data_IF_547026565191
#
_entry.id   IF_547026565191
#
_cell.length_a   1.000
_cell.length_b   1.000
_cell.length_c   1.000
_cell.angle_alpha   90.00
_cell.angle_beta   90.00
_cell.angle_gamma   90.00
#
_symmetry.space_group_name_H-M   'P 1'
#
loop_
_entity.id
_entity.type
_entity.pdbx_description
1 polymer ?
#
# COMPACT_ATOMS: atom_id res chain seq x y z
N UNK A 1 -25.27 -5.00 55.05
CA UNK A 1 -25.23 -4.21 56.68
C UNK A 1 -23.77 -3.19 55.79
N UNK A 2 -24.68 -1.85 55.83
CA UNK A 2 -24.24 -0.66 55.35
C UNK A 2 -22.53 -0.30 55.34
N UNK A 3 -22.12 0.38 54.93
CA UNK A 3 -20.53 1.05 55.26
C UNK A 3 -20.44 2.44 54.13
N UNK A 4 -21.25 3.34 53.94
CA UNK A 4 -21.23 4.32 53.35
C UNK A 4 -19.99 5.46 53.95
N UNK A 5 -18.70 5.93 53.34
CA UNK A 5 -17.53 6.65 54.52
C UNK A 5 -17.41 8.05 52.96
N UNK A 6 -18.45 8.95 52.99
CA UNK A 6 -17.78 10.46 52.35
C UNK A 6 -17.49 11.31 53.45
N UNK A 7 -16.10 11.91 52.99
CA UNK A 7 -15.64 12.96 53.64
C UNK A 7 -14.58 14.05 52.47
N UNK A 8 -14.94 14.77 51.77
CA UNK A 8 -14.79 16.26 51.88
C UNK A 8 -13.70 16.91 52.36
N UNK A 9 -13.61 17.72 51.21
CA UNK A 9 -13.67 19.06 51.04
C UNK A 9 -11.90 19.86 51.70
N UNK A 10 -11.31 20.17 51.26
CA UNK A 10 -11.25 22.14 51.40
C UNK A 10 -10.20 22.62 50.21
N UNK A 11 -10.65 23.57 49.71
CA UNK A 11 -9.78 24.42 49.36
C UNK A 11 -9.28 26.07 49.59
N UNK A 12 -8.89 26.45 49.76
CA UNK A 12 -8.26 27.77 49.74
C UNK A 12 -6.76 27.69 48.64
N UNK A 13 -6.71 29.16 47.93
CA UNK A 13 -7.08 30.25 47.68
C UNK A 13 -6.18 31.18 47.68
N UNK A 14 -6.22 32.07 46.50
CA UNK A 14 -5.48 33.98 46.57
C UNK A 14 -4.17 33.36 45.78
N UNK A 15 -3.74 34.47 45.04
CA UNK A 15 -4.48 35.82 44.20
C UNK A 15 -3.03 36.02 43.58
N UNK A 16 -3.62 36.41 42.29
CA UNK A 16 -3.17 37.88 41.39
C UNK A 16 -2.17 39.13 41.59
N UNK A 17 -0.94 39.29 40.62
CA UNK A 17 -0.99 40.50 40.48
C UNK A 17 -0.68 40.69 39.08
N UNK A 18 -1.11 41.26 38.16
CA UNK A 18 -0.39 42.10 37.00
C UNK A 18 0.50 42.49 37.53
N UNK A 19 1.52 43.40 36.90
CA UNK A 19 1.94 44.54 36.33
C UNK A 19 2.90 44.94 34.87
N UNK A 20 2.34 45.51 33.95
CA UNK A 20 2.24 46.20 32.66
C UNK A 20 3.49 47.05 32.86
N UNK A 21 4.29 47.02 31.24
CA UNK A 21 4.37 47.77 30.60
C UNK A 21 6.02 48.62 30.93
N UNK A 22 6.65 49.18 29.82
CA UNK A 22 7.07 50.31 28.84
C UNK A 22 7.86 50.07 28.65
N UNK A 23 8.12 49.98 26.85
CA UNK A 23 8.67 50.84 26.25
C UNK A 23 9.93 51.67 26.03
N UNK A 24 10.94 51.98 25.42
CA UNK A 24 11.13 52.84 24.66
C UNK A 24 12.46 52.75 23.76
N UNK A 25 11.98 53.94 22.70
CA UNK A 25 12.92 53.83 21.56
C UNK A 25 14.10 54.66 21.79
N UNK A 26 14.63 54.94 20.66
CA UNK A 26 15.43 55.73 20.15
C UNK A 26 16.67 55.58 19.15
N UNK A 27 16.65 55.66 18.13
CA UNK A 27 17.52 56.52 17.33
C UNK A 27 19.08 56.24 17.23
N UNK A 28 19.28 56.14 15.70
CA UNK A 28 19.67 56.90 14.51
C UNK A 28 21.44 57.37 14.79
N UNK A 29 21.62 57.02 13.16
CA UNK A 29 22.54 58.49 12.32
C UNK A 29 23.97 57.83 12.28
N UNK A 30 24.10 57.59 10.65
CA UNK A 30 24.05 58.52 9.89
C UNK A 30 25.73 58.15 9.65
N UNK A 31 26.74 57.94 8.80
CA UNK A 31 26.20 58.45 7.10
C UNK A 31 28.01 58.17 6.95
N UNK A 32 28.47 57.57 5.46
CA UNK A 32 28.86 58.10 4.34
C UNK A 32 30.57 58.06 4.07
N UNK A 33 30.17 56.89 2.30
CA UNK A 33 31.07 57.42 1.66
C UNK A 33 32.39 57.12 1.29
N UNK A 34 32.98 56.31 0.35
CA UNK A 34 33.89 56.96 -0.57
C UNK A 34 33.89 55.76 -1.37
N UNK A 35 33.48 55.70 -2.49
CA UNK A 35 33.68 55.30 -3.93
C UNK A 35 35.54 55.03 -3.97
N UNK A 36 35.77 53.31 -4.96
CA UNK A 36 36.45 53.78 -5.79
C UNK A 36 36.57 52.33 -6.80
N UNK A 37 36.10 52.53 -8.25
CA UNK A 37 35.91 51.45 -9.47
C UNK A 37 37.40 50.54 -9.34
N UNK A 38 36.89 49.61 -9.92
CA UNK A 38 37.37 48.65 -10.86
C UNK A 38 36.82 47.51 -11.06
N UNK A 39 36.71 47.12 -12.54
CA UNK A 39 36.71 45.83 -13.39
C UNK A 39 36.87 44.87 -13.46
N UNK A 40 35.32 43.87 -13.35
CA UNK A 40 35.42 43.28 -14.19
C UNK A 40 36.28 41.72 -14.05
N UNK A 41 35.72 40.77 -14.11
CA UNK A 41 35.81 39.11 -14.54
C UNK A 41 34.37 38.10 -14.12
N UNK A 42 33.54 38.31 -15.62
CA UNK A 42 32.46 37.46 -15.61
C UNK A 42 33.43 35.95 -15.54
N UNK A 43 32.82 35.04 -14.38
CA UNK A 43 32.76 33.45 -14.43
C UNK A 43 31.55 33.17 -13.73
N UNK A 44 30.79 32.57 -14.47
CA UNK A 44 29.65 32.37 -14.29
C UNK A 44 29.52 30.97 -13.42
N UNK A 45 29.24 30.50 -12.18
CA UNK A 45 28.99 29.44 -11.63
C UNK A 45 27.70 29.04 -11.44
N UNK A 46 27.23 28.00 -13.01
CA UNK A 46 26.87 27.01 -13.08
C UNK A 46 26.69 26.20 -12.18
N UNK A 47 25.09 26.53 -11.41
CA UNK A 47 25.18 24.84 -10.43
C UNK A 47 25.02 24.00 -11.19
N UNK A 48 25.96 22.91 -11.41
CA UNK A 48 25.64 21.34 -11.84
C UNK A 48 24.99 20.97 -10.47
N UNK A 49 23.95 20.51 -11.06
CA UNK A 49 23.38 19.54 -9.94
C UNK A 49 24.29 18.34 -10.54
N UNK A 50 24.64 18.04 -9.20
CA UNK A 50 25.85 16.86 -8.68
C UNK A 50 24.97 15.49 -9.03
N UNK A 51 23.91 15.10 -10.10
CA UNK A 51 23.67 13.88 -10.36
C UNK A 51 24.49 12.64 -10.87
N UNK A 52 25.83 12.68 -10.12
CA UNK A 52 27.13 11.96 -10.83
C UNK A 52 26.21 10.37 -11.01
N UNK A 53 25.99 9.70 -11.70
CA UNK A 53 26.07 8.42 -11.86
C UNK A 53 26.88 7.28 -11.19
N UNK A 54 26.89 6.90 -9.86
CA UNK A 54 27.99 6.14 -9.27
C UNK A 54 28.41 4.96 -10.71
N UNK A 55 29.83 4.91 -10.28
CA UNK A 55 31.04 4.57 -11.28
C UNK A 55 30.38 2.64 -11.03
N UNK A 56 30.67 1.92 -11.85
CA UNK A 56 31.14 0.73 -12.25
C UNK A 56 31.63 0.13 -10.60
N UNK A 57 31.25 -0.73 -9.79
CA UNK A 57 31.83 -1.21 -8.44
C UNK A 57 31.56 -1.02 -7.23
N UNK A 58 30.03 0.27 -7.30
CA UNK A 58 28.89 0.35 -6.05
C UNK A 58 28.27 -0.34 -5.93
N UNK A 59 28.40 -0.98 -4.72
CA UNK A 59 27.58 -1.43 -3.53
C UNK A 59 26.25 -0.72 -3.00
N UNK A 60 25.14 -1.06 -3.77
CA UNK A 60 23.67 -0.12 -3.31
C UNK A 60 23.18 -0.69 -2.21
N UNK A 61 22.61 -0.03 -0.80
CA UNK A 61 22.20 -0.41 0.36
C UNK A 61 20.49 -0.12 0.17
N UNK A 62 19.74 -0.96 -0.42
CA UNK A 62 18.40 -1.43 -0.80
C UNK A 62 17.48 -1.53 0.56
N UNK A 63 16.86 -0.76 0.94
CA UNK A 63 15.60 -1.60 2.24
C UNK A 63 14.58 -1.98 1.48
N UNK A 64 13.97 -2.84 2.27
CA UNK A 64 12.50 -3.45 1.46
C UNK A 64 11.72 -3.89 2.74
N UNK A 65 10.45 -3.05 2.94
CA UNK A 65 9.33 -3.33 3.20
C UNK A 65 8.53 -3.93 3.09
N UNK A 66 8.01 -4.98 3.65
CA UNK A 66 6.70 -5.95 3.15
C UNK A 66 5.74 -5.88 4.63
N UNK A 67 4.41 -5.94 4.41
CA UNK A 67 3.47 -5.40 5.20
C UNK A 67 3.36 -7.27 5.92
N UNK A 68 3.36 -8.28 5.25
CA UNK A 68 2.85 -9.06 6.07
C UNK A 68 3.37 -10.24 4.42
N UNK A 69 3.41 -11.45 5.08
CA UNK A 69 3.20 -12.37 4.63
C UNK A 69 2.70 -13.38 3.22
N UNK A 70 2.78 -13.25 2.46
CA UNK A 70 1.50 -14.39 1.62
C UNK A 70 2.19 -14.32 0.18
N UNK A 71 1.55 -15.34 -0.57
CA UNK A 71 1.77 -15.54 -2.09
C UNK A 71 2.27 -13.85 -3.24
N UNK A 72 1.21 -13.36 -2.94
CA UNK A 72 1.44 -12.22 -4.08
C UNK A 72 2.45 -11.23 -3.97
N UNK A 73 2.64 -10.71 -2.30
CA UNK A 73 3.66 -9.64 -1.37
C UNK A 73 5.12 -10.49 -1.86
N UNK A 74 5.16 -11.75 -1.70
CA UNK A 74 6.25 -12.46 -1.68
C UNK A 74 6.75 -12.68 -3.07
N UNK A 75 5.59 -13.19 -4.17
CA UNK A 75 5.96 -12.80 -5.50
C UNK A 75 6.69 -11.23 -6.30
N UNK A 76 5.77 -10.62 -5.14
CA UNK A 76 6.56 -8.94 -5.82
C UNK A 76 7.80 -8.55 -5.45
N UNK A 77 8.17 -9.00 -3.87
CA UNK A 77 9.60 -8.74 -4.41
C UNK A 77 10.52 -10.01 -4.44
N UNK A 78 10.12 -11.24 -5.08
CA UNK A 78 10.77 -12.10 -5.43
C UNK A 78 11.63 -11.11 -7.20
N UNK A 79 10.10 -10.56 -7.30
CA UNK A 79 10.42 -10.42 -8.83
C UNK A 79 10.98 -8.71 -8.75
N UNK A 80 11.12 -7.92 -7.66
CA UNK A 80 11.84 -6.75 -7.61
C UNK A 80 13.39 -7.20 -7.87
N UNK A 81 13.75 -8.29 -6.55
CA UNK A 81 14.46 -8.57 -6.27
C UNK A 81 15.20 -9.44 -7.69
N UNK A 82 14.84 -10.03 -8.71
CA UNK A 82 14.83 -10.83 -9.91
C UNK A 82 15.58 -9.30 -11.02
N UNK A 83 14.82 -8.32 -11.00
CA UNK A 83 15.12 -7.18 -12.37
C UNK A 83 16.70 -7.02 -11.79
N UNK A 84 17.01 -6.39 -10.23
CA UNK A 84 18.44 -5.92 -9.95
C UNK A 84 19.32 -7.21 -10.29
N UNK A 85 18.62 -8.19 -10.09
CA UNK A 85 19.72 -9.30 -10.76
C UNK A 85 20.34 -9.38 -11.97
N UNK A 86 19.12 -9.35 -12.47
CA UNK A 86 19.42 -9.72 -14.44
C UNK A 86 20.21 -8.38 -14.86
N UNK A 87 19.80 -6.73 -14.21
CA UNK A 87 20.68 -5.68 -14.38
C UNK A 87 22.04 -5.67 -13.80
N UNK A 88 22.53 -7.01 -13.02
CA UNK A 88 23.88 -6.99 -12.57
C UNK A 88 23.93 -5.50 -11.67
N UNK A 89 22.91 -5.35 -10.93
CA UNK A 89 23.07 -4.77 -9.65
C UNK A 89 23.96 -5.06 -8.46
N UNK A 90 24.97 -4.40 -8.67
CA UNK A 90 25.68 -4.94 -7.03
C UNK A 90 24.83 -4.42 -5.60
N UNK A 91 24.15 -4.73 -4.61
CA UNK A 91 23.33 -4.52 -3.77
C UNK A 91 23.49 -5.04 -2.55
N UNK A 92 23.40 -4.59 -1.30
CA UNK A 92 23.00 -5.37 0.55
C UNK A 92 21.77 -4.75 -0.04
N UNK A 93 20.66 -5.93 0.59
CA UNK A 93 19.48 -5.65 1.32
C UNK A 93 18.92 -5.52 2.72
N UNK A 94 18.36 -5.04 2.91
CA UNK A 94 18.08 -4.89 4.57
C UNK A 94 16.50 -5.28 4.27
N UNK A 95 15.97 -6.68 4.51
CA UNK A 95 14.58 -7.16 4.17
C UNK A 95 13.63 -7.32 5.78
N UNK A 96 12.85 -6.10 5.90
CA UNK A 96 12.03 -6.38 7.17
C UNK A 96 10.63 -6.58 6.25
N UNK A 97 9.83 -7.38 7.25
CA UNK A 97 8.53 -7.80 7.46
C UNK A 97 7.59 -7.31 8.62
N UNK A 98 6.84 -6.61 8.23
CA UNK A 98 5.92 -5.99 9.75
C UNK A 98 4.69 -7.17 10.38
N UNK A 99 4.80 -8.08 9.41
CA UNK A 99 3.80 -9.29 10.26
C UNK A 99 2.32 -8.78 10.24
N UNK A 100 1.90 -7.71 9.06
CA UNK A 100 0.70 -7.12 9.46
C UNK A 100 0.41 -5.84 10.54
N UNK A 101 1.48 -5.55 11.36
CA UNK A 101 1.39 -4.74 12.04
C UNK A 101 2.01 -3.46 11.58
N UNK A 102 0.89 -2.40 11.63
CA UNK A 102 1.24 -0.99 11.12
C UNK A 102 2.03 -0.18 12.09
N UNK A 103 2.54 -0.61 13.04
CA UNK A 103 3.41 -0.12 14.32
C UNK A 103 4.53 -0.25 13.68
N UNK A 104 4.77 -1.57 13.59
CA UNK A 104 5.75 -2.21 13.25
C UNK A 104 6.60 -1.58 11.73
N UNK A 105 5.32 -0.90 10.83
CA UNK A 105 5.97 -0.73 9.47
C UNK A 105 5.83 0.82 9.98
N UNK A 106 5.83 1.93 10.92
CA UNK A 106 6.20 3.03 11.62
C UNK A 106 7.68 2.74 11.90
N UNK A 107 7.96 1.77 12.35
CA UNK A 107 8.83 1.54 13.31
C UNK A 107 10.16 1.20 12.26
N UNK A 108 10.58 0.54 11.30
CA UNK A 108 11.08 0.01 10.12
C UNK A 108 11.10 1.35 9.40
N UNK A 109 9.79 2.30 8.97
CA UNK A 109 10.06 2.90 8.16
C UNK A 109 11.28 4.08 8.57
N UNK A 110 10.89 4.52 10.15
CA UNK A 110 12.17 5.55 10.70
C UNK A 110 13.42 5.00 10.76
N UNK A 111 13.31 3.48 10.99
CA UNK A 111 15.29 2.89 11.13
C UNK A 111 15.71 3.60 9.40
N UNK A 112 14.75 3.40 8.08
CA UNK A 112 15.32 2.98 7.22
C UNK A 112 15.70 4.92 6.38
N UNK A 113 14.72 5.51 7.22
CA UNK A 113 15.35 6.80 7.06
C UNK A 113 16.31 7.32 7.36
N UNK A 114 16.70 7.18 8.98
CA UNK A 114 18.26 7.43 9.67
C UNK A 114 18.84 6.98 8.98
N UNK A 115 19.17 5.26 8.17
CA UNK A 115 20.25 4.30 7.91
C UNK A 115 20.64 5.03 6.50
N UNK A 116 20.08 6.39 5.56
CA UNK A 116 19.78 6.72 4.55
C UNK A 116 20.29 6.16 3.29
N UNK A 117 19.32 4.67 2.77
CA UNK A 117 19.40 3.32 1.75
C UNK A 117 19.84 4.24 0.80
N UNK A 118 19.85 4.35 -0.45
CA UNK A 118 20.44 4.48 -2.01
C UNK A 118 19.28 4.36 -2.33
N UNK A 119 18.37 3.65 -2.20
CA UNK A 119 16.17 3.11 -2.78
C UNK A 119 15.79 2.12 -1.20
N UNK A 120 14.43 2.59 -1.87
CA UNK A 120 13.44 1.71 -0.75
C UNK A 120 12.61 1.22 -1.46
N UNK A 121 12.08 -0.21 -1.19
CA UNK A 121 10.88 -0.70 -1.30
C UNK A 121 9.87 -0.98 -0.70
N UNK A 122 8.72 -0.37 -0.72
CA UNK A 122 7.42 -0.65 0.12
C UNK A 122 6.15 -1.73 -0.60
N UNK A 123 6.07 -2.12 -0.23
CA UNK A 123 5.39 -3.79 -0.73
C UNK A 123 4.08 -3.27 0.03
N UNK A 124 2.92 -2.91 -0.75
CA UNK A 124 1.46 -3.23 0.42
C UNK A 124 1.35 -1.81 0.43
N UNK A 125 0.20 -1.27 0.33
CA UNK A 125 -0.27 0.64 0.72
C UNK A 125 0.01 0.88 2.10
N UNK A 126 -0.14 0.07 3.20
CA UNK A 126 0.00 0.48 4.54
C UNK A 126 2.01 0.36 4.80
N UNK A 127 2.04 -0.08 4.33
CA UNK A 127 4.02 -0.28 4.25
C UNK A 127 4.20 0.62 3.28
N UNK A 128 3.52 1.47 2.22
CA UNK A 128 3.85 2.28 1.13
C UNK A 128 3.75 3.52 2.24
N UNK A 129 2.85 4.00 2.57
CA UNK A 129 2.21 4.92 3.75
C UNK A 129 3.08 5.10 4.54
N UNK A 130 3.47 4.40 5.61
CA UNK A 130 4.25 4.55 6.71
C UNK A 130 5.85 4.61 6.09
N UNK A 131 6.10 4.52 5.00
CA UNK A 131 7.35 4.57 3.84
C UNK A 131 7.38 6.33 3.74
N UNK A 132 6.60 6.68 3.11
CA UNK A 132 6.19 7.59 2.39
C UNK A 132 6.16 8.71 3.78
N UNK A 133 5.63 8.77 5.08
CA UNK A 133 5.33 9.55 5.91
C UNK A 133 6.63 9.64 6.66
N UNK A 134 7.90 9.19 6.42
CA UNK A 134 8.60 8.85 7.42
C UNK A 134 10.68 9.37 6.58
N UNK A 135 9.75 9.11 4.95
CA UNK A 135 11.37 9.55 4.33
C UNK A 135 11.26 10.56 3.20
N UNK A 136 11.77 11.68 3.08
CA UNK A 136 11.71 12.80 2.26
C UNK A 136 12.60 12.79 1.64
N UNK A 137 13.67 12.24 1.28
CA UNK A 137 14.78 12.50 -0.13
C UNK A 137 15.32 11.41 -0.44
N UNK A 138 15.15 9.88 0.07
CA UNK A 138 15.59 8.56 -0.68
C UNK A 138 14.35 8.50 -1.33
N UNK A 139 14.64 7.83 -2.45
CA UNK A 139 13.86 6.94 -3.80
C UNK A 139 13.15 5.79 -3.13
N UNK A 140 11.38 6.19 -3.03
CA UNK A 140 10.85 4.89 -2.55
C UNK A 140 10.13 4.58 -3.93
N UNK A 141 10.14 3.00 -3.92
CA UNK A 141 9.42 2.23 -4.55
C UNK A 141 8.10 1.77 -4.33
N UNK A 142 7.04 1.70 -4.71
CA UNK A 142 6.06 1.10 -4.25
C UNK A 142 5.58 -0.02 -5.49
N UNK A 143 5.06 -1.32 -4.54
CA UNK A 143 4.48 -2.06 -5.62
C UNK A 143 3.10 -2.76 -5.04
N UNK A 144 2.72 -3.98 -5.47
CA UNK A 144 1.06 -3.99 -4.52
C UNK A 144 0.35 -3.15 -3.98
N UNK A 145 0.17 -1.79 -4.77
CA UNK A 145 -0.48 -0.66 -4.19
C UNK A 145 -1.60 -0.47 -5.06
N UNK A 146 -3.02 -0.59 -5.19
CA UNK A 146 -4.17 -0.13 -5.57
C UNK A 146 -4.18 1.23 -6.50
N UNK A 147 -4.37 1.93 -5.60
CA UNK A 147 -4.39 3.35 -6.58
C UNK A 147 -3.22 4.52 -5.55
N UNK A 148 -2.09 4.61 -5.67
CA UNK A 148 -0.95 5.28 -5.24
C UNK A 148 -1.46 7.23 -5.01
N UNK A 149 -2.35 7.25 -5.69
CA UNK A 149 -3.08 8.72 -5.63
C UNK A 149 -3.74 9.05 -4.81
N UNK A 150 -4.96 7.77 -4.69
CA UNK A 150 -6.06 7.93 -4.03
C UNK A 150 -5.62 7.37 -2.81
N UNK A 151 -4.55 6.50 -2.59
CA UNK A 151 -3.89 6.58 -1.01
C UNK A 151 -3.14 7.54 -0.45
N UNK A 152 -3.25 8.77 -1.50
CA UNK A 152 -2.28 10.15 -0.94
C UNK A 152 -0.87 9.69 -0.83
N UNK A 153 -0.07 8.89 -1.85
CA UNK A 153 1.03 8.70 -1.53
C UNK A 153 2.10 9.38 -3.08
N UNK A 154 1.37 9.28 -3.98
CA UNK A 154 1.85 10.63 -5.01
C UNK A 154 0.64 11.88 -5.56
N UNK A 155 0.83 12.78 -5.92
CA UNK A 155 0.36 13.19 -6.25
C UNK A 155 -0.82 13.15 -7.35
N UNK A 156 -0.04 12.65 -8.28
CA UNK A 156 -1.37 11.29 -9.21
C UNK A 156 -0.52 10.54 -9.80
N UNK A 157 -0.81 9.70 -10.35
CA UNK A 157 -0.70 8.47 -10.33
C UNK A 157 0.53 8.53 -12.25
N UNK A 158 -0.14 9.79 -13.26
CA UNK A 158 0.85 10.19 -14.63
C UNK A 158 2.47 10.76 -13.95
N UNK A 159 2.13 11.31 -12.72
CA UNK A 159 2.87 12.51 -12.34
C UNK A 159 3.11 12.44 -10.57
N UNK A 160 4.31 11.43 -10.30
CA UNK A 160 4.15 11.45 -8.83
C UNK A 160 4.22 12.66 -7.94
N UNK A 161 5.32 13.32 -8.28
CA UNK A 161 5.62 14.82 -7.87
C UNK A 161 6.89 14.75 -6.81
N UNK A 162 7.43 13.51 -6.64
CA UNK A 162 8.33 13.71 -5.26
C UNK A 162 9.06 12.54 -5.36
N UNK A 163 9.73 11.87 -3.87
CA UNK A 163 10.30 10.43 -4.55
C UNK A 163 10.00 9.46 -4.24
N UNK A 164 8.28 9.37 -4.42
CA UNK A 164 8.01 8.38 -4.54
C UNK A 164 7.76 7.49 -6.00
N UNK A 165 7.74 6.50 -6.46
CA UNK A 165 7.28 5.81 -8.06
C UNK A 165 6.88 4.56 -7.66
N UNK A 166 6.45 3.91 -8.89
CA UNK A 166 6.32 2.48 -8.43
C UNK A 166 5.27 1.93 -9.45
N UNK A 167 4.44 0.87 -8.88
CA UNK A 167 3.56 0.10 -9.94
C UNK A 167 2.50 -0.16 -8.89
N UNK A 168 1.18 0.00 -9.86
CA UNK A 168 0.00 -0.22 -9.39
C UNK A 168 -1.01 -1.59 -9.49
N UNK A 169 -1.38 -2.24 -8.38
CA UNK A 169 -1.93 -3.71 -8.64
C UNK A 169 -3.37 -3.83 -9.06
N UNK A 170 -4.02 -2.41 -9.15
CA UNK A 170 -5.25 -2.41 -9.52
C UNK A 170 -5.49 -3.73 -10.51
N UNK A 171 -6.59 -4.57 -9.78
CA UNK A 171 -7.13 -5.56 -10.52
C UNK A 171 -8.37 -5.21 -11.10
N UNK A 172 -8.84 -6.05 -12.30
CA UNK A 172 -10.44 -5.76 -12.68
C UNK A 172 -11.46 -5.72 -12.39
N UNK A 173 -11.48 -5.53 -11.11
CA UNK A 173 -13.42 -5.82 -9.92
C UNK A 173 -14.18 -5.90 -10.86
N UNK A 174 -15.09 -5.17 -11.95
CA UNK A 174 -15.53 -5.21 -12.85
C UNK A 174 -15.86 -7.12 -12.99
N UNK A 175 -14.48 -6.93 -13.80
CA UNK A 175 -14.78 -8.95 -14.39
C UNK A 175 -14.90 -9.65 -13.42
N UNK A 176 -14.18 -9.49 -12.57
CA UNK A 176 -14.03 -10.28 -11.17
C UNK A 176 -15.65 -10.67 -10.86
N UNK A 177 -16.48 -9.51 -10.91
CA UNK A 177 -17.94 -9.52 -10.51
C UNK A 177 -18.47 -9.68 -11.78
N UNK A 178 -18.20 -9.73 -12.96
CA UNK A 178 -19.38 -10.34 -13.88
C UNK A 178 -18.74 -12.11 -13.59
N UNK A 179 -17.39 -12.64 -14.15
CA UNK A 179 -17.50 -14.11 -13.37
C UNK A 179 -17.96 -14.51 -12.04
N UNK A 180 -18.34 -14.00 -10.94
CA UNK A 180 -18.92 -14.25 -10.02
C UNK A 180 -20.10 -14.53 -10.24
N UNK A 181 -20.80 -13.78 -11.35
CA UNK A 181 -22.19 -14.32 -11.68
C UNK A 181 -22.40 -14.82 -12.85
N UNK A 182 -21.39 -15.12 -13.91
CA UNK A 182 -21.59 -16.39 -14.24
C UNK A 182 -20.77 -17.49 -13.96
N UNK A 183 -20.19 -17.45 -12.45
CA UNK A 183 -19.90 -19.14 -11.97
C UNK A 183 -21.23 -19.34 -10.46
N UNK A 184 -22.00 -18.17 -10.31
CA UNK A 184 -23.25 -17.84 -9.18
C UNK A 184 -24.27 -17.48 -10.29
N UNK A 185 -24.84 -18.16 -11.35
CA UNK A 185 -25.85 -17.41 -11.63
C UNK A 185 -27.47 -16.67 -10.82
N UNK A 186 -27.36 -17.37 -10.12
CA UNK A 186 -28.31 -17.05 -9.09
C UNK A 186 -28.25 -16.54 -8.14
N UNK A 187 -27.26 -15.81 -8.08
CA UNK A 187 -26.41 -14.99 -6.90
C UNK A 187 -27.24 -13.55 -6.75
N UNK A 188 -27.83 -13.45 -5.98
CA UNK A 188 -28.69 -12.26 -5.66
C UNK A 188 -28.36 -11.18 -4.63
N UNK A 189 -27.68 -11.96 -3.44
CA UNK A 189 -26.64 -10.83 -2.32
C UNK A 189 -25.31 -11.33 -2.29
N UNK A 190 -24.06 -10.63 -2.92
CA UNK A 190 -22.76 -10.89 -2.50
C UNK A 190 -21.93 -9.94 -0.99
N UNK A 191 -21.69 -10.78 -0.48
CA UNK A 191 -20.90 -10.10 1.03
C UNK A 191 -19.57 -9.81 0.36
N UNK A 192 -19.00 -8.60 0.59
CA UNK A 192 -17.88 -7.76 0.30
C UNK A 192 -16.92 -7.79 1.50
N UNK A 193 -16.45 -9.05 2.08
CA UNK A 193 -15.18 -9.54 3.22
C UNK A 193 -14.13 -8.29 2.49
N UNK A 194 -13.36 -7.40 3.33
CA UNK A 194 -12.33 -6.78 3.43
C UNK A 194 -11.87 -6.14 5.19
N UNK A 195 -10.60 -5.82 5.13
CA UNK A 195 -10.40 -4.45 6.28
C UNK A 195 -10.08 -3.52 6.12
N UNK A 196 -11.01 -3.30 7.51
CA UNK A 196 -11.63 -1.74 7.24
C UNK A 196 -10.27 -0.90 7.56
N UNK A 197 -9.34 -1.79 7.83
CA UNK A 197 -8.05 -0.51 8.46
C UNK A 197 -6.99 -0.24 7.04
N UNK A 198 -7.08 -1.22 5.78
CA UNK A 198 -6.32 -1.08 4.38
C UNK A 198 -7.31 -0.01 3.83
N UNK A 199 -7.10 1.03 3.28
CA UNK A 199 -7.59 2.24 2.46
C UNK A 199 -7.56 1.40 0.72
N UNK A 200 -6.59 0.63 0.43
CA UNK A 200 -6.64 -0.07 -0.63
C UNK A 200 -8.00 -0.88 -0.59
N UNK A 201 -8.49 -1.71 0.47
CA UNK A 201 -9.35 -2.46 0.24
C UNK A 201 -10.81 -1.77 -0.10
N UNK A 202 -10.66 -0.09 0.94
CA UNK A 202 -11.74 0.49 0.64
C UNK A 202 -12.64 0.50 -0.48
N UNK A 203 -11.44 1.15 -1.43
CA UNK A 203 -11.28 1.33 -3.01
C UNK A 203 -11.95 0.46 -3.75
N UNK A 204 -11.40 -0.50 -3.66
CA UNK A 204 -11.95 -2.17 -4.58
C UNK A 204 -13.04 -2.69 -3.87
N UNK A 205 -13.39 -2.49 -2.59
CA UNK A 205 -14.81 -2.92 -2.18
C UNK A 205 -16.37 -1.47 -2.49
N UNK A 206 -15.18 -0.38 -2.57
CA UNK A 206 -16.81 0.28 -3.23
C UNK A 206 -16.78 0.39 -4.77
N UNK A 207 -16.03 0.27 -5.23
CA UNK A 207 -15.54 -0.58 -6.98
C UNK A 207 -16.75 -1.87 -6.70
N UNK A 208 -16.31 -2.76 -6.33
CA UNK A 208 -17.58 -3.72 -5.84
C UNK A 208 -18.78 -3.72 -5.88
N UNK A 209 -18.92 -2.83 -4.80
CA UNK A 209 -20.36 -2.48 -4.26
C UNK A 209 -21.36 -2.01 -5.77
N UNK A 210 -20.80 -0.91 -6.20
CA UNK A 210 -21.22 -0.55 -8.32
C UNK A 210 -21.26 -1.43 -8.87
N UNK A 211 -20.32 -2.36 -8.92
CA UNK A 211 -20.41 -3.32 -10.10
C UNK A 211 -21.36 -4.62 -9.60
N UNK A 212 -21.74 -4.78 -8.61
CA UNK A 212 -22.65 -5.36 -8.05
C UNK A 212 -24.02 -5.15 -8.41
N UNK A 213 -24.29 -4.02 -7.73
CA UNK A 213 -25.28 -2.85 -8.26
C UNK A 213 -25.32 -3.38 -10.07
N UNK A 214 -24.39 -3.30 -10.76
CA UNK A 214 -24.52 -2.73 -12.22
C UNK A 214 -24.86 -3.97 -12.82
N UNK A 215 -24.46 -5.26 -12.00
CA UNK A 215 -24.63 -6.76 -12.10
C UNK A 215 -26.25 -7.22 -11.93
N UNK A 216 -27.13 -6.09 -10.86
CA UNK A 216 -28.44 -6.32 -10.55
C UNK A 216 -28.65 -7.51 -9.54
N UNK A 217 -27.30 -7.21 -9.02
CA UNK A 217 -27.56 -7.98 -7.41
C UNK A 217 -27.57 -6.61 -6.25
N UNK A 218 -27.53 -7.30 -5.10
CA UNK A 218 -27.16 -6.33 -3.88
C UNK A 218 -26.07 -6.89 -2.96
N UNK A 219 -25.08 -5.58 -2.55
CA UNK A 219 -23.85 -6.14 -1.70
C UNK A 219 -24.41 -5.86 -0.47
N UNK A 220 -23.49 -6.77 0.68
CA UNK A 220 -23.69 -6.45 2.26
C UNK A 220 -22.25 -6.30 2.34
N UNK A 221 -21.71 -5.39 3.58
CA UNK A 221 -20.35 -5.16 3.42
C UNK A 221 -19.96 -6.02 4.66
N UNK A 222 -18.66 -6.49 5.18
CA UNK A 222 -18.43 -7.30 6.40
C UNK A 222 -16.85 -7.04 6.25
N UNK A 223 -16.36 -6.77 7.44
CA UNK A 223 -15.29 -6.03 7.62
C UNK A 223 -14.41 -6.84 8.91
N UNK A 224 -13.51 -6.83 8.48
CA UNK A 224 -12.39 -7.37 9.54
C UNK A 224 -11.14 -5.77 10.16
N UNK A 225 -10.99 -5.58 11.12
CA UNK A 225 -10.09 -5.47 11.63
C UNK A 225 -8.34 -5.58 11.86
N UNK A 226 -8.40 -7.01 11.66
CA UNK A 226 -7.49 -7.82 12.21
C UNK A 226 -8.03 -9.33 11.41
N UNK A 227 -6.88 -9.81 11.32
CA UNK A 227 -6.77 -11.63 10.82
C UNK A 227 -7.66 -12.45 12.14
N UNK A 228 -7.55 -12.09 13.45
CA UNK A 228 -8.58 -12.71 14.49
C UNK A 228 -10.01 -12.73 14.61
N UNK A 229 -10.33 -12.14 13.51
CA UNK A 229 -12.09 -11.70 13.34
C UNK A 229 -12.08 -12.30 12.16
N UNK A 230 -11.39 -13.10 10.99
CA UNK A 230 -11.69 -13.81 9.80
C UNK A 230 -12.89 -14.28 10.16
N UNK A 231 -12.65 -15.55 11.05
CA UNK A 231 -13.48 -17.01 11.43
C UNK A 231 -15.14 -16.53 11.61
N UNK A 232 -14.94 -15.62 12.42
CA UNK A 232 -16.05 -14.81 12.95
C UNK A 232 -17.02 -14.21 12.08
N UNK A 233 -16.27 -13.63 11.49
CA UNK A 233 -16.80 -12.55 10.44
C UNK A 233 -17.49 -13.38 9.48
N UNK A 234 -16.44 -14.52 8.24
CA UNK A 234 -17.08 -15.38 7.68
C UNK A 234 -18.12 -16.38 7.99
N UNK A 235 -17.74 -16.75 9.60
CA UNK A 235 -19.21 -17.60 9.74
C UNK A 235 -20.75 -16.86 9.75
N UNK A 236 -20.58 -15.38 10.01
CA UNK A 236 -21.85 -14.43 10.25
C UNK A 236 -22.45 -14.18 8.91
N UNK A 237 -21.74 -14.91 7.61
CA UNK A 237 -22.11 -14.78 6.08
C UNK A 237 -22.60 -15.70 5.72
N UNK A 238 -22.52 -16.67 6.61
CA UNK A 238 -22.96 -18.16 5.75
C UNK A 238 -24.68 -18.43 6.01
N UNK A 239 -25.43 -17.92 5.17
CA UNK A 239 -26.48 -18.28 5.03
C UNK A 239 -27.39 -16.53 5.39
N UNK A 240 -26.76 -15.60 5.10
CA UNK A 240 -26.94 -14.23 4.78
C UNK A 240 -26.64 -13.54 3.49
N UNK A 241 -25.58 -14.19 2.84
CA UNK A 241 -25.09 -13.72 1.18
C UNK A 241 -24.98 -15.18 0.79
N UNK A 242 -25.31 -15.12 -1.06
CA UNK A 242 -25.19 -16.43 -2.24
C UNK A 242 -24.06 -16.66 -1.78
N UNK A 243 -22.81 -15.62 -2.00
CA UNK A 243 -21.48 -15.67 -2.54
C UNK A 243 -20.60 -14.55 -1.40
N UNK A 244 -19.45 -14.50 -1.73
CA UNK A 244 -18.34 -13.61 -1.36
C UNK A 244 -17.08 -13.17 -1.88
N UNK A 245 -17.57 -11.75 -2.37
CA UNK A 245 -16.33 -10.98 -2.62
C UNK A 245 -15.30 -10.55 -2.03
N UNK A 246 -13.93 -11.09 -2.12
CA UNK A 246 -12.71 -10.35 -1.30
C UNK A 246 -11.65 -9.80 -1.95
N UNK A 247 -11.51 -8.15 -2.09
CA UNK A 247 -10.62 -7.70 -3.43
C UNK A 247 -9.30 -8.22 -2.69
N UNK A 248 -8.28 -7.51 -3.33
CA UNK A 248 -6.72 -7.51 -2.96
C UNK A 248 -6.68 -7.23 -1.91
N UNK A 249 -6.68 -7.95 -0.41
CA UNK A 249 -6.30 -7.43 0.90
C UNK A 249 -5.66 -8.55 2.00
N UNK A 250 -4.84 -7.72 2.04
CA UNK A 250 -3.66 -8.23 2.93
C UNK A 250 -3.84 -8.84 4.06
N UNK A 251 -5.01 -8.70 5.00
CA UNK A 251 -5.29 -9.24 5.98
C UNK A 251 -6.03 -10.58 5.52
N UNK A 252 -7.07 -10.31 4.50
CA UNK A 252 -7.97 -11.62 3.99
C UNK A 252 -6.51 -12.49 3.29
N UNK A 253 -5.63 -12.48 2.28
CA UNK A 253 -5.00 -12.80 1.91
C UNK A 253 -4.03 -13.63 2.58
N UNK A 254 -3.43 -13.34 3.51
CA UNK A 254 -3.12 -13.79 4.71
C UNK A 254 -3.55 -14.64 5.63
N UNK A 255 -4.78 -14.67 5.87
CA UNK A 255 -5.88 -15.36 6.45
C UNK A 255 -6.79 -16.40 5.56
N UNK A 256 -6.66 -16.40 3.98
CA UNK A 256 -7.59 -16.78 3.44
C UNK A 256 -7.64 -18.17 3.31
N UNK A 257 -6.95 -18.98 4.05
CA UNK A 257 -6.76 -20.68 4.40
C UNK A 257 -8.60 -20.49 5.05
N UNK A 258 -7.94 -20.00 6.35
CA UNK A 258 -9.40 -19.39 7.03
C UNK A 258 -10.50 -19.11 6.68
N UNK A 259 -11.00 -18.21 5.39
CA UNK A 259 -11.85 -17.96 5.02
C UNK A 259 -13.03 -19.04 4.01
N UNK A 260 -11.65 -19.70 3.20
CA UNK A 260 -12.02 -21.03 2.06
C UNK A 260 -12.03 -22.38 3.27
N UNK A 261 -11.65 -22.50 4.12
CA UNK A 261 -12.03 -23.52 5.32
C UNK A 261 -13.91 -23.39 5.54
N UNK A 262 -13.77 -22.12 5.97
CA UNK A 262 -15.44 -21.74 6.57
C UNK A 262 -16.30 -21.74 5.49
N UNK A 263 -15.98 -20.98 4.34
CA UNK A 263 -17.07 -20.96 3.08
C UNK A 263 -16.94 -22.32 2.42
N UNK A 264 -15.99 -23.08 2.12
CA UNK A 264 -16.09 -24.56 1.74
C UNK A 264 -17.11 -25.49 2.73
N UNK A 265 -16.93 -25.63 4.22
CA UNK A 265 -17.72 -26.82 4.83
C UNK A 265 -19.29 -25.43 5.05
N UNK A 266 -19.30 -24.61 4.41
CA UNK A 266 -20.67 -24.53 4.36
C UNK A 266 -21.09 -23.98 2.65
N UNK A 267 -20.40 -23.94 1.72
CA UNK A 267 -21.25 -24.18 0.31
C UNK A 267 -20.92 -22.70 -0.26
N UNK A 268 -20.55 -21.88 0.42
CA UNK A 268 -20.28 -20.71 0.26
C UNK A 268 -19.23 -19.99 -1.11
N UNK A 269 -19.71 -19.96 -2.07
CA UNK A 269 -18.29 -19.05 -2.92
C UNK A 269 -17.76 -18.25 -2.82
N UNK A 270 -16.13 -17.96 -2.67
CA UNK A 270 -15.63 -16.94 -3.02
C UNK A 270 -15.01 -17.02 -3.89
N UNK A 271 -15.23 -15.49 -4.16
CA UNK A 271 -14.04 -14.98 -5.99
C UNK A 271 -13.67 -13.94 -5.00
N UNK A 272 -12.21 -13.91 -5.40
CA UNK A 272 -11.11 -13.21 -4.94
C UNK A 272 -10.18 -12.61 -6.04
N UNK A 273 -10.13 -11.24 -5.29
CA UNK A 273 -9.14 -9.88 -5.87
C UNK A 273 -7.55 -10.08 -6.57
N UNK A 274 -7.05 -11.80 -6.32
CA UNK A 274 -6.08 -12.05 -6.76
C UNK A 274 -5.48 -13.66 -6.84
N UNK A 275 -4.61 -14.54 -7.42
CA UNK A 275 -4.29 -15.80 -7.39
C UNK A 275 -4.16 -16.57 -6.09
N UNK A 276 -2.97 -15.99 -5.44
CA UNK A 276 -2.76 -16.48 -3.91
C UNK A 276 -4.05 -16.95 -3.12
N UNK A 277 -5.10 -16.15 -3.34
CA UNK A 277 -6.47 -16.08 -2.44
C UNK A 277 -6.93 -17.49 -2.85
N UNK A 278 -7.02 -17.47 -4.26
CA UNK A 278 -7.82 -18.65 -5.32
C UNK A 278 -6.87 -20.33 -4.80
N UNK A 279 -5.44 -20.00 -4.54
CA UNK A 279 -4.58 -20.86 -4.29
C UNK A 279 -4.88 -21.61 -2.85
N UNK A 280 -5.72 -20.69 -2.08
CA UNK A 280 -5.63 -20.75 -0.40
C UNK A 280 -6.94 -20.89 -0.13
N UNK A 281 -8.13 -21.31 -1.23
CA UNK A 281 -9.47 -21.56 -1.15
C UNK A 281 -10.49 -20.85 -1.54
N UNK A 282 -10.36 -19.74 -2.07
CA UNK A 282 -10.97 -19.11 -3.23
C UNK A 282 -11.34 -19.88 -4.43
N UNK A 283 -12.79 -19.50 -4.72
CA UNK A 283 -13.04 -20.20 -5.56
C UNK A 283 -12.42 -19.91 -7.01
N UNK A 284 -12.54 -18.63 -7.65
CA UNK A 284 -11.72 -18.28 -9.09
C UNK A 284 -11.46 -16.41 -8.78
N UNK A 285 -10.37 -15.94 -9.79
CA UNK A 285 -10.14 -14.78 -10.01
C UNK A 285 -9.57 -14.29 -11.34
N UNK A 286 -9.95 -13.28 -11.59
CA UNK A 286 -9.17 -12.58 -13.11
C UNK A 286 -8.10 -11.84 -11.81
N UNK A 287 -6.61 -12.19 -12.26
CA UNK A 287 -5.97 -11.69 -11.46
C UNK A 287 -4.52 -11.07 -11.79
N UNK A 288 -3.58 -10.22 -11.71
CA UNK A 288 -2.32 -9.88 -12.34
C UNK A 288 -0.91 -11.00 -11.93
N UNK A 289 0.02 -10.87 -12.49
CA UNK A 289 0.99 -11.70 -11.97
C UNK A 289 2.18 -10.48 -11.32
N UNK A 290 1.79 -10.89 -9.72
CA UNK A 290 2.94 -10.23 -8.98
C UNK A 290 4.23 -10.17 -9.29
N UNK A 291 4.82 -11.15 -9.57
CA UNK A 291 6.45 -11.42 -9.81
C UNK A 291 6.50 -10.28 -10.72
N UNK A 292 5.63 -10.22 -11.73
CA UNK A 292 5.79 -8.97 -13.11
C UNK A 292 6.13 -7.78 -12.65
N UNK A 293 4.84 -7.61 -11.84
CA UNK A 293 4.71 -6.25 -11.05
C UNK A 293 5.92 -5.96 -10.41
N UNK A 294 5.98 -7.20 -9.93
CA UNK A 294 7.69 -7.01 -9.15
C UNK A 294 9.21 -6.35 -9.66
N UNK A 295 8.94 -7.07 -10.79
CA UNK A 295 10.07 -6.90 -11.68
C UNK A 295 10.06 -5.64 -12.54
N UNK A 296 8.49 -5.36 -13.13
CA UNK A 296 8.85 -4.30 -13.31
C UNK A 296 9.33 -3.02 -12.26
N UNK A 297 8.96 -3.36 -11.22
CA UNK A 297 9.21 -2.33 -10.39
C UNK A 297 10.91 -2.55 -10.26
N UNK A 298 11.38 -3.11 -9.71
CA UNK A 298 12.62 -3.43 -10.29
C UNK A 298 13.32 -2.87 -11.57
N UNK A 299 12.88 -3.14 -12.53
CA UNK A 299 13.43 -2.00 -13.61
C UNK A 299 13.16 -0.45 -13.53
N UNK A 300 12.36 -0.06 -12.31
CA UNK A 300 12.12 1.23 -12.43
C UNK A 300 13.28 1.76 -11.45
N UNK A 301 13.84 0.43 -10.50
CA UNK A 301 15.00 0.88 -9.87
C UNK A 301 16.24 0.89 -10.42
N UNK A 302 16.19 -0.06 -11.38
CA UNK A 302 17.68 0.19 -12.07
C UNK A 302 18.07 1.66 -12.95
N UNK A 303 16.48 1.67 -13.37
CA UNK A 303 17.10 3.28 -13.78
C UNK A 303 16.83 4.86 -12.92
N UNK A 304 16.46 4.02 -11.73
CA UNK A 304 17.19 5.65 -10.69
C UNK A 304 18.34 5.11 -9.91
N UNK A 305 19.28 3.52 -10.01
CA UNK A 305 20.31 3.81 -9.24
C UNK A 305 21.78 3.80 -10.71
N UNK A 306 20.68 3.82 -12.08
CA UNK A 306 22.21 3.42 -12.91
C UNK A 306 21.91 4.81 -13.77
N UNK A 307 21.01 5.12 -14.09
CA UNK A 307 20.58 6.70 -14.93
C UNK A 307 20.15 7.83 -14.00
N UNK A 308 20.29 7.68 -12.73
CA UNK A 308 19.63 8.69 -11.87
C UNK A 308 18.20 9.18 -11.87
N UNK A 309 17.10 8.48 -13.22
CA UNK A 309 16.12 8.55 -12.80
C UNK A 309 15.59 9.46 -12.17
N UNK A 310 14.50 10.45 -11.80
CA UNK A 310 13.84 11.01 -11.06
C UNK A 310 12.35 10.20 -10.42
N UNK A 311 11.75 9.90 -9.43
CA UNK A 311 11.17 8.76 -8.97
C UNK A 311 9.73 10.62 -9.47
N UNK A 312 10.13 11.47 -9.31
CA UNK A 312 9.12 12.43 -9.57
C UNK A 312 8.17 12.82 -10.72
N UNK A 313 9.39 11.98 -11.91
CA UNK A 313 9.04 12.37 -13.11
C UNK A 313 8.32 11.02 -13.77
N UNK A 314 8.83 10.24 -12.91
CA UNK A 314 8.45 8.53 -13.18
C UNK A 314 6.94 8.35 -12.95
N UNK A 315 5.83 8.13 -13.86
CA UNK A 315 4.57 7.86 -13.94
C UNK A 315 4.69 6.45 -13.11
N UNK A 316 3.68 5.98 -12.06
CA UNK A 316 3.23 4.68 -11.85
C UNK A 316 2.75 4.01 -12.72
N UNK A 317 3.20 2.51 -13.10
CA UNK A 317 2.95 1.59 -13.95
C UNK A 317 2.10 0.81 -13.69
N UNK A 318 1.39 -0.07 -14.13
CA UNK A 318 0.36 -1.21 -14.15
C UNK A 318 0.76 -2.32 -15.43
N UNK A 319 0.31 -3.41 -15.09
CA UNK A 319 0.43 -4.58 -15.83
C UNK A 319 -0.85 -3.95 -16.86
N UNK A 320 -0.35 -4.41 -18.01
CA UNK A 320 -1.33 -4.70 -18.94
C UNK A 320 -2.60 -5.03 -18.81
N UNK A 321 -4.01 -5.24 -19.16
CA UNK A 321 -5.37 -5.64 -18.60
C UNK A 321 -5.27 -6.82 -19.58
N UNK A 322 -4.23 -7.30 -20.69
CA UNK A 322 -4.36 -8.06 -21.33
C UNK A 322 -3.72 -9.35 -20.79
N UNK A 323 -2.80 -8.81 -19.85
CA UNK A 323 -2.11 -9.74 -18.76
C UNK A 323 -2.45 -10.20 -17.27
N UNK A 324 -4.24 -9.90 -17.50
CA UNK A 324 -4.84 -10.79 -16.42
C UNK A 324 -4.66 -11.95 -16.77
N UNK A 325 -4.95 -12.79 -15.67
CA UNK A 325 -5.22 -14.28 -16.27
C UNK A 325 -6.48 -14.98 -15.51
N UNK A 326 -7.29 -15.76 -15.97
CA UNK A 326 -8.17 -16.27 -14.91
C UNK A 326 -7.40 -17.62 -14.32
N UNK A 327 -7.77 -17.56 -12.81
CA UNK A 327 -7.45 -18.75 -12.01
C UNK A 327 -8.58 -19.08 -11.19
N UNK A 328 -8.69 -20.87 -11.05
CA UNK A 328 -9.69 -21.43 -10.52
C UNK A 328 -8.64 -22.44 -10.11
N UNK A 329 -9.65 -22.42 -8.68
CA UNK A 329 -9.91 -23.65 -8.15
C UNK A 329 -10.69 -24.76 -7.95
N UNK A 330 -9.98 -25.91 -8.85
CA UNK A 330 -11.06 -26.88 -9.21
C UNK A 330 -11.59 -27.98 -7.67
N UNK A 331 -10.45 -28.15 -7.15
CA UNK A 331 -11.15 -28.66 -5.56
C UNK A 331 -11.85 -27.94 -4.99
N UNK A 332 -11.60 -26.16 -4.97
CA UNK A 332 -13.18 -25.87 -4.01
C UNK A 332 -14.32 -25.76 -4.88
N UNK A 333 -14.03 -25.49 -6.66
CA UNK A 333 -15.26 -26.05 -7.38
C UNK A 333 -15.91 -26.81 -7.43
N UNK A 334 -14.85 -28.22 -7.14
CA UNK A 334 -15.73 -29.73 -6.75
C UNK A 334 -16.50 -29.32 -5.30
N UNK A 335 -15.44 -29.14 -4.42
CA UNK A 335 -16.67 -28.80 -2.87
C UNK A 335 -17.95 -27.92 -2.92
N UNK A 336 -17.92 -27.16 -3.50
CA UNK A 336 -18.89 -26.42 -3.29
C UNK A 336 -20.16 -26.87 -4.79
N UNK A 337 -19.59 -27.81 -6.03
CA UNK A 337 -20.59 -28.08 -6.49
C UNK A 337 -20.89 -27.33 -7.94
N UNK A 338 -20.08 -26.12 -8.40
CA UNK A 338 -19.73 -25.26 -9.35
C UNK A 338 -19.41 -25.73 -10.30
N UNK A 339 -19.91 -25.85 -11.56
CA UNK A 339 -19.10 -26.30 -12.85
C UNK A 339 -18.83 -24.98 -13.52
N UNK A 340 -17.31 -24.88 -13.19
CA UNK A 340 -15.67 -23.90 -13.81
C UNK A 340 -15.83 -24.16 -15.32
N UNK A 341 -15.96 -24.85 -15.69
CA UNK A 341 -15.62 -25.29 -17.54
C UNK A 341 -15.65 -23.97 -18.34
N UNK A 342 -17.19 -23.23 -18.15
CA UNK A 342 -17.20 -22.50 -18.79
C UNK A 342 -16.99 -21.02 -18.84
N UNK A 343 -15.82 -20.74 -17.18
CA UNK A 343 -15.43 -19.41 -17.19
C UNK A 343 -14.26 -19.20 -18.02
N UNK A 344 -14.16 -17.98 -18.80
CA UNK A 344 -13.77 -17.48 -19.49
C UNK A 344 -13.26 -16.06 -20.06
#
# INVERSE_FOLDING_TARGET
>A
VAGVMVLSMTACGGNAAETTAAVTEAQKETAADTAAKAEETTEGETSESETAAKAEGTTYKIGVLQLVQHTALDAANDGFIAALDDAGIVYEVDQQNASGDQSACQTVASKFANEKKDLILAIATPAAQAMVGAVEDTPVLITAVTDPAESGLVNTNEKPGANVTGTSDLTPVKEQIDLLKQLVPDARTVGVLYCSAESNSKIQADMAKEAIAAAGMQSKEYTVSSSNEIQTVVQSMVGAVDAVYAPTDNVIAAGMATVGMVAGDNKLPVICGEAGMVQNGGLATYGIDYYQLGYMTGQQAVKILTEGASPADMPIEYLPAEKCELTVNEETAQTLGIDVSGAR
#
